data_IF_504230058954
#
_entry.id   IF_504230058954
#
_cell.length_a   1.000
_cell.length_b   1.000
_cell.length_c   1.000
_cell.angle_alpha   90.00
_cell.angle_beta   90.00
_cell.angle_gamma   90.00
#
_symmetry.space_group_name_H-M   'P 1'
#
loop_
_entity.id
_entity.type
_entity.pdbx_description
1 polymer ?
#
# COMPACT_ATOMS: atom_id res chain seq x y z
N UNK A 1 -40.85 -25.02 -17.56
CA UNK A 1 -40.86 -23.43 -16.60
C UNK A 1 -40.64 -22.42 -17.86
N UNK A 2 -41.19 -21.69 -18.23
CA UNK A 2 -41.18 -20.72 -19.42
C UNK A 2 -40.00 -19.72 -19.62
N UNK A 3 -38.91 -20.11 -20.91
CA UNK A 3 -38.50 -19.09 -21.11
C UNK A 3 -39.02 -18.18 -22.37
N UNK A 4 -40.52 -17.60 -22.13
CA UNK A 4 -40.91 -16.69 -22.95
C UNK A 4 -40.06 -15.63 -23.34
N UNK A 5 -39.61 -15.58 -24.37
CA UNK A 5 -38.47 -14.35 -25.43
C UNK A 5 -37.00 -15.27 -25.53
N UNK A 6 -37.28 -16.37 -26.04
CA UNK A 6 -35.67 -16.01 -27.07
C UNK A 6 -36.29 -15.41 -28.66
N UNK A 7 -36.20 -14.18 -28.90
CA UNK A 7 -36.14 -13.51 -29.66
C UNK A 7 -36.43 -14.13 -31.21
N UNK A 8 -37.68 -14.51 -31.95
CA UNK A 8 -37.29 -14.86 -33.30
C UNK A 8 -36.55 -14.38 -34.33
N UNK A 9 -35.69 -14.82 -35.66
CA UNK A 9 -35.14 -14.11 -36.12
C UNK A 9 -35.53 -14.61 -37.84
N UNK A 10 -35.80 -13.95 -38.51
CA UNK A 10 -35.64 -14.09 -39.84
C UNK A 10 -34.52 -13.40 -40.86
N UNK A 11 -34.33 -14.38 -41.74
CA UNK A 11 -32.61 -14.45 -42.62
C UNK A 11 -33.54 -14.44 -44.11
N UNK A 12 -32.57 -13.51 -44.54
CA UNK A 12 -32.74 -13.57 -46.56
C UNK A 12 -31.60 -13.84 -46.79
N UNK A 13 -32.11 -15.20 -47.55
CA UNK A 13 -30.66 -15.86 -48.06
C UNK A 13 -31.51 -16.37 -49.34
N UNK A 14 -30.53 -16.00 -50.94
CA UNK A 14 -30.95 -16.00 -51.79
C UNK A 14 -32.65 -15.30 -52.39
N UNK A 15 -32.52 -14.04 -51.82
CA UNK A 15 -34.10 -13.43 -51.96
C UNK A 15 -35.12 -13.54 -51.16
N UNK A 16 -34.85 -15.42 -50.30
CA UNK A 16 -36.25 -16.16 -49.88
C UNK A 16 -36.02 -15.42 -48.71
N UNK A 17 -37.00 -15.51 -47.95
CA UNK A 17 -37.05 -15.27 -46.71
C UNK A 17 -37.00 -16.70 -45.56
N UNK A 18 -36.10 -17.01 -44.80
CA UNK A 18 -35.50 -18.43 -43.85
C UNK A 18 -35.65 -18.41 -42.11
N UNK A 19 -36.42 -19.03 -41.68
CA UNK A 19 -36.98 -18.99 -40.23
C UNK A 19 -38.11 -19.36 -39.62
N UNK A 20 -38.09 -19.19 -38.74
CA UNK A 20 -37.55 -18.46 -37.50
C UNK A 20 -36.14 -19.13 -36.93
N UNK A 21 -35.44 -18.18 -36.54
CA UNK A 21 -33.93 -18.92 -36.14
C UNK A 21 -33.98 -18.36 -34.65
N UNK A 22 -33.36 -19.09 -33.68
CA UNK A 22 -32.92 -18.49 -32.62
C UNK A 22 -31.21 -17.14 -32.85
N UNK A 23 -30.94 -16.78 -31.97
CA UNK A 23 -29.53 -15.77 -32.19
C UNK A 23 -28.83 -16.98 -31.85
N UNK A 24 -28.76 -17.89 -31.60
CA UNK A 24 -27.95 -19.31 -30.93
C UNK A 24 -27.70 -19.60 -32.38
N UNK A 25 -28.60 -20.21 -33.19
CA UNK A 25 -28.95 -21.26 -34.43
C UNK A 25 -27.67 -20.07 -36.13
N UNK A 26 -28.19 -18.70 -35.72
CA UNK A 26 -27.63 -18.11 -36.65
C UNK A 26 -26.15 -17.48 -36.29
N UNK A 27 -25.38 -17.67 -34.95
CA UNK A 27 -24.27 -18.09 -34.59
C UNK A 27 -23.85 -19.04 -35.18
N UNK A 28 -24.15 -20.38 -35.18
CA UNK A 28 -23.37 -21.50 -35.54
C UNK A 28 -24.07 -21.41 -37.27
N UNK A 29 -24.53 -20.98 -37.65
CA UNK A 29 -24.98 -21.18 -39.46
C UNK A 29 -23.38 -19.76 -39.72
N UNK A 30 -23.17 -19.44 -39.24
CA UNK A 30 -21.79 -18.00 -39.69
C UNK A 30 -20.98 -19.23 -39.12
N UNK A 31 -20.79 -19.29 -38.28
CA UNK A 31 -19.26 -19.90 -37.95
C UNK A 31 -18.91 -21.18 -38.89
N UNK A 32 -20.29 -22.01 -38.99
CA UNK A 32 -20.26 -23.08 -40.48
C UNK A 32 -19.73 -21.71 -41.82
N UNK A 33 -19.96 -20.79 -41.85
CA UNK A 33 -20.00 -20.48 -43.45
C UNK A 33 -21.07 -20.33 -44.24
N UNK A 34 -22.21 -20.76 -43.93
CA UNK A 34 -23.21 -21.20 -44.59
C UNK A 34 -24.39 -19.66 -44.56
N UNK A 35 -23.74 -18.79 -43.75
CA UNK A 35 -24.40 -17.40 -43.88
C UNK A 35 -23.51 -15.96 -44.03
N UNK A 36 -23.47 -15.12 -44.43
CA UNK A 36 -22.38 -14.13 -44.70
C UNK A 36 -22.75 -12.75 -43.34
N UNK A 37 -22.00 -12.78 -43.10
CA UNK A 37 -22.58 -11.75 -41.69
C UNK A 37 -23.03 -9.71 -42.29
N UNK A 38 -22.87 -9.86 -44.16
CA UNK A 38 -23.94 -9.48 -44.46
C UNK A 38 -25.11 -10.06 -45.17
N UNK A 39 -25.61 -11.07 -44.84
CA UNK A 39 -26.59 -11.53 -44.68
C UNK A 39 -27.88 -10.76 -44.22
N UNK A 40 -29.17 -10.33 -44.48
CA UNK A 40 -29.94 -9.61 -43.85
C UNK A 40 -30.95 -10.44 -43.39
N UNK A 41 -30.94 -9.80 -42.02
CA UNK A 41 -32.01 -10.19 -40.92
C UNK A 41 -32.75 -9.54 -40.38
N UNK A 42 -34.10 -9.66 -40.18
CA UNK A 42 -35.40 -9.10 -39.18
C UNK A 42 -35.78 -9.87 -38.19
N UNK A 43 -35.92 -9.10 -36.96
CA UNK A 43 -37.11 -10.05 -35.56
C UNK A 43 -38.01 -10.38 -36.52
N UNK A 44 -39.00 -10.92 -35.38
CA UNK A 44 -40.61 -11.15 -35.65
C UNK A 44 -41.57 -10.00 -36.65
N UNK A 45 -40.92 -8.67 -36.22
CA UNK A 45 -42.19 -7.62 -36.64
C UNK A 45 -41.74 -7.27 -37.84
N UNK A 46 -40.75 -7.75 -38.35
CA UNK A 46 -40.00 -7.40 -39.75
C UNK A 46 -39.86 -5.91 -40.01
N UNK A 47 -39.48 -5.60 -38.78
CA UNK A 47 -39.77 -3.59 -39.20
C UNK A 47 -38.39 -2.97 -39.59
N UNK A 48 -37.52 -4.07 -39.73
CA UNK A 48 -36.02 -3.41 -40.13
C UNK A 48 -35.37 -4.75 -40.66
N UNK A 49 -34.86 -4.44 -41.61
CA UNK A 49 -33.77 -5.45 -42.08
C UNK A 49 -32.68 -5.03 -42.13
N UNK A 50 -31.54 -5.92 -41.37
CA UNK A 50 -30.39 -5.81 -41.07
C UNK A 50 -29.44 -6.56 -41.06
N UNK A 51 -27.94 -6.24 -41.70
CA UNK A 51 -26.88 -7.23 -41.68
C UNK A 51 -26.45 -8.18 -40.06
N UNK A 52 -26.98 -9.46 -40.56
CA UNK A 52 -26.53 -10.17 -39.15
C UNK A 52 -25.43 -9.67 -38.15
N UNK A 53 -24.10 -9.34 -39.10
CA UNK A 53 -23.40 -9.13 -38.03
C UNK A 53 -23.62 -8.16 -36.86
N UNK A 54 -24.44 -7.02 -37.10
CA UNK A 54 -24.90 -6.25 -36.01
C UNK A 54 -25.54 -6.85 -34.73
N UNK A 55 -26.04 -8.09 -35.18
CA UNK A 55 -26.97 -8.31 -34.09
C UNK A 55 -25.67 -8.75 -33.02
N UNK A 56 -24.49 -9.28 -33.28
CA UNK A 56 -23.27 -9.29 -32.20
C UNK A 56 -22.21 -8.60 -32.37
N UNK A 57 -22.69 -7.49 -32.49
CA UNK A 57 -21.67 -5.90 -32.44
C UNK A 57 -21.36 -6.04 -31.18
N UNK A 58 -20.64 -5.85 -29.95
CA UNK A 58 -20.54 -5.76 -28.83
C UNK A 58 -20.74 -4.07 -28.32
N UNK A 59 -21.63 -4.22 -27.74
CA UNK A 59 -22.15 -2.68 -27.11
C UNK A 59 -20.81 -1.95 -26.73
N UNK A 60 -20.56 -0.85 -26.98
CA UNK A 60 -19.48 -0.12 -26.75
C UNK A 60 -19.13 0.56 -25.30
N UNK A 61 -20.85 0.52 -24.27
CA UNK A 61 -20.28 1.01 -23.40
C UNK A 61 -19.54 0.70 -22.50
N UNK A 62 -18.97 -0.88 -22.87
CA UNK A 62 -18.08 -1.39 -21.33
C UNK A 62 -16.72 -1.21 -21.75
N UNK A 63 -16.32 -0.44 -22.98
CA UNK A 63 -15.03 -0.33 -23.01
C UNK A 63 -14.64 1.33 -22.48
N UNK A 64 -15.71 2.44 -22.23
CA UNK A 64 -15.60 3.80 -21.63
C UNK A 64 -15.06 3.42 -20.15
N UNK A 65 -15.98 2.44 -19.81
CA UNK A 65 -16.05 1.96 -17.88
C UNK A 65 -14.30 2.18 -17.54
N UNK A 66 -13.93 0.82 -18.62
CA UNK A 66 -12.86 0.16 -17.90
C UNK A 66 -11.20 0.91 -18.38
N UNK A 67 -11.32 2.08 -19.68
CA UNK A 67 -10.65 3.33 -19.30
C UNK A 67 -10.59 4.02 -18.38
N UNK A 68 -11.99 4.27 -18.25
CA UNK A 68 -11.88 5.43 -17.22
C UNK A 68 -11.17 4.53 -15.70
N UNK A 69 -11.42 3.39 -15.23
CA UNK A 69 -11.08 3.03 -13.95
C UNK A 69 -9.54 2.29 -14.31
N UNK A 70 -8.80 2.44 -15.69
CA UNK A 70 -7.49 2.36 -15.84
C UNK A 70 -6.58 3.29 -15.52
N UNK A 71 -6.98 4.38 -16.53
CA UNK A 71 -6.81 5.91 -15.90
C UNK A 71 -6.74 6.19 -14.30
N UNK A 72 -7.71 6.02 -13.37
CA UNK A 72 -7.88 6.36 -12.36
C UNK A 72 -6.57 5.20 -11.28
N UNK A 73 -7.03 4.10 -12.15
CA UNK A 73 -5.67 3.28 -11.54
C UNK A 73 -3.92 3.78 -11.64
N UNK A 74 -3.87 3.77 -12.97
CA UNK A 74 -2.89 4.37 -13.58
C UNK A 74 -2.35 5.77 -12.46
N UNK A 75 -3.25 6.79 -12.69
CA UNK A 75 -3.21 8.33 -11.86
C UNK A 75 -2.65 7.88 -10.18
N UNK A 76 -3.36 7.11 -9.40
CA UNK A 76 -2.92 6.45 -8.26
C UNK A 76 -1.74 5.67 -8.17
N UNK A 77 -1.63 4.75 -9.15
CA UNK A 77 -0.18 4.39 -9.04
C UNK A 77 1.15 5.48 -9.30
N UNK A 78 0.70 6.13 -10.27
CA UNK A 78 1.87 7.15 -10.68
C UNK A 78 1.88 8.09 -9.36
N UNK A 79 0.75 8.34 -8.39
CA UNK A 79 0.88 9.43 -7.21
C UNK A 79 1.75 8.39 -6.28
N UNK A 80 1.46 7.52 -6.33
CA UNK A 80 1.90 6.60 -4.87
C UNK A 80 3.61 6.16 -4.90
N UNK A 81 3.84 6.06 -6.71
CA UNK A 81 5.23 6.30 -6.88
C UNK A 81 5.85 7.19 -6.82
N UNK A 82 5.50 8.60 -6.91
CA UNK A 82 5.79 9.96 -7.11
C UNK A 82 5.64 10.27 -5.34
N UNK A 83 5.04 9.73 -4.17
CA UNK A 83 5.43 10.17 -3.05
C UNK A 83 6.79 8.91 -2.67
N UNK A 84 6.75 8.02 -3.13
CA UNK A 84 7.78 6.76 -2.59
C UNK A 84 9.04 7.58 -2.77
N UNK A 85 8.88 8.10 -4.50
CA UNK A 85 10.34 8.44 -5.20
C UNK A 85 10.78 9.83 -4.51
N UNK A 86 9.81 10.67 -4.03
CA UNK A 86 9.96 12.06 -3.49
C UNK A 86 10.30 11.84 -1.67
N UNK A 87 10.23 10.46 -1.15
CA UNK A 87 10.43 9.87 0.19
C UNK A 87 11.77 9.56 0.35
N UNK A 88 12.02 9.01 -0.63
CA UNK A 88 13.14 7.70 -0.65
C UNK A 88 14.66 8.87 -0.74
N UNK A 89 13.77 10.26 -1.63
CA UNK A 89 14.92 11.28 -2.40
C UNK A 89 15.32 12.19 -1.36
N UNK A 90 14.54 12.56 -0.74
CA UNK A 90 14.60 13.20 0.58
C UNK A 90 14.89 13.26 1.62
N UNK A 91 15.62 12.33 1.57
CA UNK A 91 16.82 11.79 2.81
C UNK A 91 17.82 12.92 3.38
N UNK A 92 17.36 14.13 4.15
CA UNK A 92 18.28 14.87 4.32
C UNK A 92 20.07 14.31 4.97
N UNK A 93 20.47 14.85 3.85
CA UNK A 93 21.87 14.65 4.09
C UNK A 93 22.14 14.66 5.16
N UNK A 94 23.23 13.58 5.73
CA UNK A 94 23.61 13.88 7.19
C UNK A 94 24.75 15.45 7.21
N UNK A 95 23.84 16.07 8.19
CA UNK A 95 24.71 17.81 8.30
C UNK A 95 25.33 17.56 9.66
N UNK A 96 25.32 16.50 10.30
CA UNK A 96 26.34 16.62 11.89
C UNK A 96 27.07 15.96 11.45
N UNK A 97 28.41 15.97 12.36
CA UNK A 97 29.76 15.39 12.35
C UNK A 97 29.52 13.89 12.63
N UNK A 98 30.16 12.91 12.40
CA UNK A 98 30.11 11.70 12.98
C UNK A 98 30.35 11.56 14.72
N UNK A 99 29.64 11.00 14.97
CA UNK A 99 30.04 11.02 16.51
C UNK A 99 31.30 10.93 16.95
N UNK A 100 31.23 11.76 18.18
CA UNK A 100 32.95 12.03 18.85
C UNK A 100 32.64 10.63 19.11
N UNK A 101 34.46 9.66 18.53
CA UNK A 101 34.85 8.95 19.40
C UNK A 101 35.01 8.80 20.84
N UNK A 102 33.39 8.91 21.58
CA UNK A 102 33.68 8.64 23.09
C UNK A 102 34.00 7.42 23.23
N UNK A 103 34.76 7.29 23.94
CA UNK A 103 34.88 6.12 24.76
C UNK A 103 33.93 5.74 25.78
N UNK A 104 32.58 5.19 25.39
CA UNK A 104 31.77 4.96 26.21
C UNK A 104 32.02 4.22 27.78
N UNK A 105 32.65 4.35 28.59
CA UNK A 105 33.37 3.24 29.97
C UNK A 105 32.15 3.56 30.95
N UNK A 106 31.44 4.68 30.50
CA UNK A 106 30.25 4.92 31.57
C UNK A 106 28.89 4.48 31.44
N UNK A 107 28.93 4.08 30.26
CA UNK A 107 27.51 3.39 29.91
C UNK A 107 27.48 2.00 30.14
N UNK A 108 26.89 1.33 31.10
CA UNK A 108 26.57 0.11 31.39
C UNK A 108 25.34 -0.56 30.49
N UNK A 109 25.51 -1.65 30.30
CA UNK A 109 24.57 -2.18 29.05
C UNK A 109 23.41 -2.84 30.08
N UNK A 110 22.41 -1.30 30.10
CA UNK A 110 21.25 -1.62 30.80
C UNK A 110 20.20 -2.98 30.87
N UNK A 111 20.63 -3.45 29.39
CA UNK A 111 19.07 -4.42 28.98
C UNK A 111 19.72 -5.80 28.03
N UNK A 112 19.20 -6.86 28.75
CA UNK A 112 19.45 -8.25 27.79
C UNK A 112 18.32 -8.26 26.79
N UNK A 113 17.95 -7.04 26.12
CA UNK A 113 17.11 -6.70 25.10
C UNK A 113 17.41 -7.41 23.51
N UNK A 114 17.16 -7.84 23.39
CA UNK A 114 17.71 -7.61 21.13
C UNK A 114 16.34 -8.29 20.76
N UNK A 115 16.33 -7.60 19.37
CA UNK A 115 15.29 -7.44 18.19
C UNK A 115 15.98 -7.91 16.70
N UNK A 116 15.69 -8.81 16.57
CA UNK A 116 16.03 -9.34 15.15
C UNK A 116 15.36 -8.93 14.01
N UNK A 117 15.72 -7.70 13.08
CA UNK A 117 15.07 -7.02 12.06
C UNK A 117 15.90 -7.80 10.47
N UNK A 118 15.64 -9.00 9.89
CA UNK A 118 16.06 -9.23 8.86
C UNK A 118 15.58 -8.41 7.67
N UNK A 119 16.61 -8.52 6.62
CA UNK A 119 16.34 -7.93 5.12
C UNK A 119 15.22 -8.46 4.70
N UNK A 120 14.16 -7.71 3.74
CA UNK A 120 13.04 -8.08 3.27
C UNK A 120 14.14 -8.43 1.50
N UNK A 121 13.40 -9.19 0.97
CA UNK A 121 13.91 -9.43 -0.05
C UNK A 121 13.94 -8.19 -1.56
N UNK A 122 12.94 -7.17 -1.01
CA UNK A 122 13.72 -5.83 -1.44
C UNK A 122 14.63 -5.21 -1.38
N UNK A 123 14.84 -4.95 -0.15
CA UNK A 123 16.17 -4.15 0.48
C UNK A 123 18.05 -5.23 0.36
N UNK A 124 17.16 -6.62 0.35
CA UNK A 124 18.59 -7.12 -0.30
C UNK A 124 19.04 -6.79 -1.85
N UNK A 125 17.80 -6.24 -2.65
CA UNK A 125 17.73 -6.33 -4.11
C UNK A 125 18.55 -4.42 -4.54
N UNK A 126 17.49 -3.32 -3.47
CA UNK A 126 17.57 -2.16 -3.71
C UNK A 126 18.98 -1.43 -2.44
N UNK A 127 19.07 -2.34 -1.93
CA UNK A 127 20.11 -1.64 -0.86
C UNK A 127 18.78 -1.32 0.88
N UNK A 128 19.32 -1.38 1.78
CA UNK A 128 19.28 -1.15 2.58
C UNK A 128 19.20 0.22 3.53
N UNK A 129 17.83 0.65 3.93
CA UNK A 129 18.13 2.08 4.83
C UNK A 129 18.48 1.62 6.24
N UNK A 130 19.48 2.13 6.32
CA UNK A 130 20.38 1.49 7.96
C UNK A 130 19.47 2.19 9.13
N UNK A 131 19.26 3.97 8.22
CA UNK A 131 18.40 4.64 9.55
C UNK A 131 17.41 4.39 9.79
N UNK A 132 16.39 3.96 9.03
CA UNK A 132 14.54 3.38 8.81
C UNK A 132 14.68 2.60 10.00
N UNK A 133 15.83 1.45 9.46
CA UNK A 133 15.90 -0.17 10.47
C UNK A 133 15.79 0.54 11.92
N UNK A 134 17.29 1.08 12.10
CA UNK A 134 17.32 1.44 13.59
C UNK A 134 16.25 2.24 14.33
N UNK A 135 15.48 3.07 13.67
CA UNK A 135 14.54 3.67 14.07
C UNK A 135 13.19 2.35 14.59
N UNK A 136 12.98 1.83 13.10
CA UNK A 136 12.17 0.15 13.57
C UNK A 136 12.56 -0.40 14.99
N UNK A 137 13.99 -0.37 15.04
CA UNK A 137 14.74 -1.08 16.28
C UNK A 137 14.38 -0.49 17.46
N UNK A 138 14.46 0.52 17.13
CA UNK A 138 14.40 2.20 18.63
C UNK A 138 12.73 2.01 18.81
N UNK A 139 12.26 2.18 18.20
CA UNK A 139 10.24 1.63 18.46
C UNK A 139 10.18 0.81 19.36
N UNK A 140 10.24 -0.54 18.83
CA UNK A 140 10.17 -1.84 19.17
C UNK A 140 10.56 -2.13 20.66
N UNK A 141 12.24 -1.47 20.75
CA UNK A 141 12.48 -1.40 22.25
C UNK A 141 11.50 -0.67 23.42
N UNK A 142 11.59 0.45 22.66
CA UNK A 142 11.12 1.46 23.13
C UNK A 142 9.42 1.08 23.69
N UNK A 143 8.65 0.40 22.98
CA UNK A 143 7.53 -0.54 22.91
C UNK A 143 7.51 -1.61 24.32
N UNK A 144 8.54 -2.31 23.81
CA UNK A 144 8.81 -3.28 25.50
C UNK A 144 9.04 -3.01 26.45
N UNK A 145 9.88 -2.04 26.65
CA UNK A 145 9.76 -1.21 28.04
C UNK A 145 8.52 -0.45 29.04
N UNK A 146 7.46 -0.36 28.03
CA UNK A 146 6.66 0.44 28.37
C UNK A 146 5.50 -0.50 28.84
N UNK A 147 4.72 -0.15 30.22
CA UNK A 147 4.05 -0.74 30.98
C UNK A 147 2.53 -1.29 29.74
N UNK A 148 2.50 -0.88 28.59
CA UNK A 148 1.01 -0.81 28.22
C UNK A 148 1.60 -0.94 26.53
N UNK A 149 2.23 -2.02 25.95
CA UNK A 149 3.19 -2.02 24.72
C UNK A 149 2.32 -1.41 23.22
N UNK A 150 1.40 -2.57 23.50
CA UNK A 150 -0.39 -2.20 22.82
C UNK A 150 -0.66 -1.12 22.16
N UNK A 151 -0.36 0.01 23.35
CA UNK A 151 -0.97 1.61 23.48
C UNK A 151 -0.18 2.81 22.42
N UNK A 152 1.15 2.29 22.38
CA UNK A 152 2.22 2.68 21.93
C UNK A 152 1.83 3.56 20.58
N UNK A 153 2.10 4.64 20.53
CA UNK A 153 2.07 5.47 19.33
C UNK A 153 3.33 6.45 19.20
N UNK A 154 4.28 5.80 17.89
CA UNK A 154 5.35 7.01 17.99
C UNK A 154 5.03 7.49 16.89
N UNK A 155 5.98 8.46 17.23
CA UNK A 155 6.00 9.91 16.13
C UNK A 155 6.58 9.04 14.14
N UNK A 156 5.93 10.12 13.35
CA UNK A 156 6.78 9.22 12.17
C UNK A 156 8.03 9.34 12.28
N UNK A 157 8.90 8.86 11.24
CA UNK A 157 10.29 8.52 10.85
C UNK A 157 10.92 10.10 10.68
N UNK A 158 10.29 11.02 10.19
CA UNK A 158 10.76 12.13 9.75
C UNK A 158 11.19 13.26 11.04
N UNK A 159 9.96 12.91 11.97
CA UNK A 159 10.06 14.20 13.14
C UNK A 159 11.30 13.84 14.04
N UNK A 160 12.19 12.01 14.08
CA UNK A 160 13.13 11.78 14.65
C UNK A 160 13.94 12.20 14.29
N UNK A 161 15.38 12.86 15.51
CA UNK A 161 16.48 12.88 14.94
C UNK A 161 17.37 11.35 15.24
N UNK A 162 17.65 10.54 14.25
CA UNK A 162 18.69 9.64 13.76
C UNK A 162 20.43 9.88 13.26
N UNK A 163 21.23 9.32 14.53
CA UNK A 163 22.58 9.97 14.06
C UNK A 163 23.17 8.29 14.42
N UNK A 164 24.16 7.68 13.34
CA UNK A 164 24.71 6.94 13.45
C UNK A 164 25.52 6.41 12.14
N UNK A 165 26.06 4.85 12.01
CA UNK A 165 27.03 4.44 10.96
C UNK A 165 26.95 3.19 11.12
N UNK A 166 26.00 2.74 10.13
CA UNK A 166 26.20 0.86 9.87
C UNK A 166 26.07 -0.10 10.88
N UNK A 167 26.73 0.08 12.36
CA UNK A 167 26.98 -0.95 13.24
C UNK A 167 26.56 -0.36 14.46
N UNK A 168 26.05 1.13 14.66
CA UNK A 168 25.62 1.58 15.44
C UNK A 168 25.34 2.98 15.65
N UNK A 169 23.59 3.11 16.40
CA UNK A 169 22.71 4.26 15.92
C UNK A 169 22.49 4.50 17.50
N UNK A 170 22.01 5.44 17.30
CA UNK A 170 21.30 6.65 18.52
C UNK A 170 20.08 7.22 18.03
N UNK A 171 18.99 7.29 18.09
CA UNK A 171 17.82 7.28 17.94
C UNK A 171 17.00 8.26 18.94
N UNK A 172 16.39 9.32 18.40
CA UNK A 172 15.61 10.19 19.58
C UNK A 172 14.39 10.17 19.39
N UNK A 173 13.36 10.57 19.95
CA UNK A 173 12.13 10.21 19.39
C UNK A 173 11.20 10.50 20.30
N UNK A 174 9.97 10.54 20.02
CA UNK A 174 8.71 10.76 20.72
C UNK A 174 7.49 9.29 20.55
N UNK A 175 7.14 9.16 21.84
CA UNK A 175 5.65 8.23 21.69
C UNK A 175 4.82 8.74 22.91
N UNK A 176 3.80 8.31 22.36
CA UNK A 176 2.41 8.26 23.11
C UNK A 176 2.52 6.79 23.45
N UNK A 177 1.88 7.00 25.26
CA UNK A 177 1.05 5.36 25.45
C UNK A 177 0.31 5.90 26.62
N UNK A 178 -0.40 4.79 26.97
CA UNK A 178 -1.50 4.68 27.62
C UNK A 178 -0.83 4.18 29.17
N UNK A 179 -0.60 4.99 30.14
CA UNK A 179 0.15 4.49 31.75
C UNK A 179 -1.24 3.33 32.12
N UNK A 180 -0.59 2.76 33.62
CA UNK A 180 -1.51 1.69 34.63
C UNK A 180 -2.93 2.39 34.46
N UNK A 181 -2.91 3.42 34.61
CA UNK A 181 -3.74 4.65 35.30
C UNK A 181 -4.63 4.72 34.22
N UNK A 182 -4.75 3.99 32.74
CA UNK A 182 -5.15 4.48 31.75
C UNK A 182 -5.28 5.99 31.23
N UNK A 183 -3.80 6.87 31.32
CA UNK A 183 -3.60 8.28 31.08
C UNK A 183 -3.26 8.09 30.03
N UNK A 184 -3.40 8.97 28.95
CA UNK A 184 -2.84 8.86 28.05
C UNK A 184 -0.93 9.76 27.89
N UNK A 185 -0.48 9.62 27.98
CA UNK A 185 0.93 10.25 27.93
C UNK A 185 1.76 10.38 27.01
N UNK A 186 2.54 11.79 27.19
CA UNK A 186 3.81 11.68 25.85
C UNK A 186 5.27 11.27 26.56
N UNK A 187 6.38 10.76 26.08
CA UNK A 187 7.57 10.48 26.40
C UNK A 187 8.02 11.01 25.23
N UNK A 188 9.65 11.48 26.48
CA UNK A 188 10.60 11.27 25.07
C UNK A 188 11.86 10.45 25.35
N UNK A 189 12.08 9.73 24.37
CA UNK A 189 13.09 8.76 24.42
C UNK A 189 14.36 8.96 24.10
N UNK A 190 15.35 8.51 23.75
CA UNK A 190 16.88 8.58 23.34
C UNK A 190 17.42 7.24 23.74
N UNK A 191 17.82 6.44 22.59
CA UNK A 191 18.38 4.79 22.61
C UNK A 191 19.82 4.89 22.27
N UNK A 192 20.28 4.43 22.30
CA UNK A 192 21.57 3.40 22.11
C UNK A 192 21.49 2.33 21.78
N UNK A 193 22.23 2.09 20.17
CA UNK A 193 21.48 0.47 19.56
C UNK A 193 22.77 0.39 19.01
N UNK A 194 23.47 -0.94 19.32
CA UNK A 194 24.50 -1.53 18.21
C UNK A 194 23.61 -2.37 17.33
N UNK A 195 24.32 -2.50 16.25
CA UNK A 195 23.72 -3.41 15.02
C UNK A 195 24.78 -4.59 15.25
N UNK A 196 24.41 -6.13 15.81
CA UNK A 196 25.52 -7.27 15.58
C UNK A 196 25.42 -8.20 14.19
N UNK A 197 26.10 -9.17 14.21
CA UNK A 197 26.06 -9.96 12.64
C UNK A 197 24.82 -10.62 12.74
N UNK A 198 24.11 -11.03 11.79
CA UNK A 198 22.73 -11.15 11.64
C UNK A 198 21.91 -10.51 11.41
N UNK A 199 22.41 -9.31 11.70
CA UNK A 199 20.76 -7.90 11.95
C UNK A 199 20.04 -8.31 12.89
N UNK A 200 20.88 -8.38 14.23
CA UNK A 200 20.77 -8.63 15.95
C UNK A 200 20.79 -7.24 15.95
N UNK A 201 20.00 -6.24 16.34
CA UNK A 201 19.86 -5.35 16.88
C UNK A 201 20.11 -5.41 19.07
N UNK A 202 20.79 -4.50 19.17
CA UNK A 202 20.74 -4.81 20.74
C UNK A 202 20.89 -3.47 21.75
N UNK A 203 20.44 -3.09 22.33
CA UNK A 203 20.42 -2.15 23.38
C UNK A 203 21.95 -1.36 23.84
N UNK A 204 22.35 -0.62 24.41
CA UNK A 204 23.28 -0.08 24.91
C UNK A 204 22.83 0.59 26.16
N UNK A 205 21.78 1.62 25.40
CA UNK A 205 21.37 2.48 26.69
C UNK A 205 20.13 2.83 26.36
N UNK A 206 18.78 3.15 27.29
CA UNK A 206 17.90 3.66 26.49
C UNK A 206 17.25 4.54 28.11
N UNK A 207 17.24 5.93 27.56
CA UNK A 207 16.66 6.74 28.51
C UNK A 207 15.12 7.25 28.27
N UNK A 208 14.28 6.96 29.12
CA UNK A 208 13.05 7.32 29.02
C UNK A 208 12.85 8.54 30.05
N UNK A 209 13.23 10.26 29.39
CA UNK A 209 12.65 11.20 29.88
C UNK A 209 11.22 11.30 29.87
N UNK A 210 10.82 11.83 31.16
CA UNK A 210 8.53 12.15 31.17
C UNK A 210 9.11 13.47 30.40
N UNK A 211 8.34 13.72 29.01
CA UNK A 211 7.94 14.78 28.81
C UNK A 211 8.35 15.96 29.95
N UNK A 212 8.30 17.00 29.62
CA UNK A 212 8.65 18.18 30.87
C UNK A 212 6.66 18.35 30.70
N UNK A 213 6.06 17.94 32.02
CA UNK A 213 4.39 18.65 31.74
C UNK A 213 4.24 20.18 31.38
N UNK A 214 3.34 20.27 31.00
CA UNK A 214 3.52 22.16 30.65
C UNK A 214 2.60 22.25 32.04
N UNK A 215 2.96 22.55 33.26
CA UNK A 215 2.84 22.61 34.12
C UNK A 215 2.21 24.31 33.98
N UNK A 216 1.16 24.81 32.93
CA UNK A 216 0.25 25.85 33.30
C UNK A 216 -0.53 25.66 34.20
N UNK A 217 -0.70 25.22 35.77
CA UNK A 217 -1.53 25.92 36.26
C UNK A 217 -2.07 27.29 35.93
N UNK A 218 -2.93 27.36 34.67
CA UNK A 218 -3.89 28.45 35.09
C UNK A 218 -4.63 28.90 36.15
N UNK A 219 -4.14 28.93 37.63
CA UNK A 219 -4.62 29.57 38.46
C UNK A 219 -4.30 31.00 38.63
N UNK A 220 -5.34 32.05 38.04
CA UNK A 220 -4.72 33.29 38.60
C UNK A 220 -5.85 33.91 37.73
N UNK A 221 -6.70 34.39 38.44
CA UNK A 221 -7.43 35.69 38.43
C UNK A 221 -8.92 36.20 38.15
#
# INVERSE_FOLDING_TARGET
MNNENETAFFLLINEQESGPYTRGQIQIMLARGEIAQSTPCADDTRAKWQPVGELFKPSSRRFVIAAAVAAVLAVAVAAAAAWYWFEYHHTPKSTVPPPPNVSYKKWQKTSSLSVTLPPTTWEKRLGRNLHRVAYQAATNFVAQDLSRPETAKFAPFKSCEIQGVDWRFRVKGEVQALTKSNNLRKYNFEIFMARGSNEIWTVEYLDRSKARGSSKTDDGE
#
